data_IF_666998759001
#
_entry.id   IF_666998759001
#
_cell.length_a   1.000
_cell.length_b   1.000
_cell.length_c   1.000
_cell.angle_alpha   90.00
_cell.angle_beta   90.00
_cell.angle_gamma   90.00
#
_symmetry.space_group_name_H-M   'P 1'
#
loop_
_entity.id
_entity.type
_entity.pdbx_description
1 polymer ?
#
# COMPACT_ATOMS: atom_id res chain seq x y z
N UNK A 1 29.49 -4.77 -8.27
CA UNK A 1 28.42 -4.53 -7.86
C UNK A 1 28.38 -4.57 -6.46
N UNK A 2 28.24 -3.44 -5.38
CA UNK A 2 27.82 -3.42 -3.90
C UNK A 2 26.44 -3.97 -3.46
N UNK A 3 26.65 -4.96 -2.54
CA UNK A 3 25.32 -5.34 -1.80
C UNK A 3 24.42 -4.09 -1.66
N UNK A 4 23.48 -4.37 -2.25
CA UNK A 4 22.48 -3.46 -1.19
C UNK A 4 22.14 -3.52 -0.19
N UNK A 5 22.13 -2.52 0.99
CA UNK A 5 21.35 -3.28 2.44
C UNK A 5 19.82 -3.19 2.82
N UNK A 6 19.62 -3.46 3.44
CA UNK A 6 18.10 -3.48 3.61
C UNK A 6 17.81 -1.86 3.64
N UNK A 7 18.30 -0.69 3.78
CA UNK A 7 17.93 0.48 4.37
C UNK A 7 18.00 0.84 2.57
N UNK A 8 18.94 0.54 1.68
CA UNK A 8 19.02 0.94 0.46
C UNK A 8 17.81 0.16 -0.41
N UNK A 9 17.15 -0.79 0.23
CA UNK A 9 16.29 -1.66 -0.46
C UNK A 9 15.09 -1.22 0.07
N UNK A 10 14.55 -0.81 1.25
CA UNK A 10 13.90 0.14 1.45
C UNK A 10 13.12 1.43 1.01
N UNK A 11 14.21 2.08 0.83
CA UNK A 11 14.31 3.37 0.40
C UNK A 11 14.25 3.13 -1.13
N UNK A 12 14.65 2.21 -1.63
CA UNK A 12 13.77 1.96 -3.46
C UNK A 12 12.39 1.70 -3.64
N UNK A 13 11.64 0.72 -2.70
CA UNK A 13 10.32 0.60 -2.05
C UNK A 13 10.01 1.63 -2.15
N UNK A 14 10.28 2.79 -0.47
CA UNK A 14 9.49 3.67 -0.70
C UNK A 14 9.71 4.57 -1.84
N UNK A 15 10.21 5.27 -2.72
CA UNK A 15 10.09 5.53 -3.92
C UNK A 15 9.60 5.26 -4.84
N UNK A 16 9.57 3.67 -4.74
CA UNK A 16 8.57 3.05 -5.75
C UNK A 16 7.10 3.57 -5.32
N UNK A 17 6.49 3.77 -3.97
CA UNK A 17 5.51 3.79 -3.29
C UNK A 17 4.99 5.24 -3.35
N UNK A 18 5.86 6.13 -3.77
CA UNK A 18 5.69 7.85 -3.98
C UNK A 18 5.20 7.48 -5.71
N UNK A 19 5.81 7.00 -6.21
CA UNK A 19 5.47 6.84 -7.70
C UNK A 19 3.94 6.36 -8.15
N UNK A 20 3.80 5.14 -7.41
CA UNK A 20 2.54 5.37 -7.54
C UNK A 20 0.98 5.75 -6.46
N UNK A 21 1.56 6.33 -5.39
CA UNK A 21 0.48 7.59 -4.93
C UNK A 21 0.47 9.18 -6.00
N UNK A 22 1.33 9.19 -6.44
CA UNK A 22 1.49 10.36 -7.07
C UNK A 22 0.36 9.90 -8.46
N UNK A 23 0.69 8.63 -9.34
CA UNK A 23 -0.39 8.13 -9.80
C UNK A 23 -1.86 7.89 -9.51
N UNK A 24 -2.16 7.43 -8.61
CA UNK A 24 -3.18 7.56 -7.71
C UNK A 24 -3.94 8.94 -7.83
N UNK A 25 -3.15 9.67 -7.56
CA UNK A 25 -3.63 11.28 -7.04
C UNK A 25 -3.58 11.38 -8.44
N UNK A 26 -3.12 11.27 -9.68
CA UNK A 26 -3.29 11.81 -10.90
C UNK A 26 -4.52 10.85 -11.94
N UNK A 27 -5.17 9.85 -11.05
CA UNK A 27 -5.72 9.26 -11.78
C UNK A 27 -7.05 9.57 -11.03
N UNK A 28 -7.30 10.39 -10.08
CA UNK A 28 -8.44 10.82 -9.29
C UNK A 28 -8.97 12.11 -10.08
N UNK A 29 -8.12 13.12 -10.75
CA UNK A 29 -7.95 14.19 -11.30
C UNK A 29 -8.43 13.68 -12.78
N UNK A 30 -8.22 12.38 -13.66
CA UNK A 30 -8.69 12.56 -14.57
C UNK A 30 -9.98 11.54 -14.36
N UNK A 31 -10.47 11.39 -13.44
CA UNK A 31 -11.58 10.05 -13.22
C UNK A 31 -11.85 8.98 -13.65
N UNK A 32 -10.59 8.22 -13.92
CA UNK A 32 -9.77 7.35 -13.70
C UNK A 32 -10.03 6.17 -12.45
N UNK A 33 -11.36 5.89 -12.05
CA UNK A 33 -11.69 5.04 -10.61
C UNK A 33 -10.92 4.57 -10.26
N UNK A 34 -11.32 3.77 -10.94
CA UNK A 34 -10.29 2.05 -11.10
C UNK A 34 -8.72 1.94 -10.96
N UNK A 35 -8.47 2.70 -11.67
CA UNK A 35 -6.79 3.33 -11.87
C UNK A 35 -6.22 3.98 -10.32
N UNK A 36 -7.16 4.78 -9.50
CA UNK A 36 -6.67 5.21 -8.64
C UNK A 36 -6.51 4.01 -7.58
N UNK A 37 -7.93 3.14 -7.25
CA UNK A 37 -7.80 2.48 -6.31
C UNK A 37 -6.86 1.22 -6.49
N UNK A 38 -6.75 1.01 -7.56
CA UNK A 38 -5.55 0.37 -7.98
C UNK A 38 -4.03 0.83 -7.48
N UNK A 39 -3.65 1.92 -7.76
CA UNK A 39 -3.11 3.06 -7.55
C UNK A 39 -2.38 3.18 -6.30
N UNK A 40 -3.40 3.00 -5.74
CA UNK A 40 -3.45 3.35 -3.86
C UNK A 40 -3.18 2.35 -3.47
N UNK A 41 -3.64 0.56 -3.88
CA UNK A 41 -3.06 -0.22 -3.15
C UNK A 41 -1.96 -0.52 -3.63
N UNK A 42 -0.98 -0.22 -4.84
CA UNK A 42 -0.21 -0.71 -5.17
C UNK A 42 1.22 0.60 -4.38
N UNK A 43 0.68 1.37 -3.56
CA UNK A 43 1.20 2.79 -2.97
C UNK A 43 1.27 1.98 -1.78
N UNK A 44 0.31 1.56 -0.77
CA UNK A 44 0.21 0.89 0.78
C UNK A 44 1.19 -0.54 0.32
N UNK A 45 1.02 -1.35 -0.28
CA UNK A 45 1.91 -2.54 -0.70
C UNK A 45 3.39 -1.92 -0.57
N UNK A 46 3.83 -1.19 -1.56
CA UNK A 46 5.44 -0.67 -1.61
C UNK A 46 5.65 -0.30 -0.53
N UNK A 47 5.53 0.70 0.09
CA UNK A 47 5.48 1.63 1.77
C UNK A 47 5.37 0.42 2.79
N UNK A 48 4.76 -0.39 2.98
CA UNK A 48 4.10 -1.33 4.04
C UNK A 48 5.46 -2.85 3.80
N UNK A 49 5.68 -2.72 2.52
CA UNK A 49 6.97 -3.80 2.50
C UNK A 49 8.13 -2.66 2.56
N UNK A 50 8.26 -1.79 2.71
CA UNK A 50 9.61 -0.88 2.56
C UNK A 50 9.52 -1.18 4.00
N UNK A 51 8.80 -0.67 4.84
CA UNK A 51 9.15 -0.68 6.71
C UNK A 51 9.37 -1.95 6.89
N UNK A 52 8.88 -3.35 6.25
CA UNK A 52 9.12 -4.67 6.84
C UNK A 52 10.81 -5.27 6.28
N UNK A 53 10.88 -4.38 4.67
CA UNK A 53 12.74 -5.04 4.61
C UNK A 53 13.59 -3.84 5.37
N UNK A 54 13.47 -2.73 6.05
CA UNK A 54 13.78 -2.27 7.09
C UNK A 54 14.56 -2.52 8.25
N UNK A 55 13.33 -3.34 8.90
CA UNK A 55 12.60 -3.95 9.73
C UNK A 55 13.95 -5.46 9.74
N UNK A 56 13.96 -5.77 8.15
CA UNK A 56 14.89 -6.95 8.40
C UNK A 56 14.00 -8.40 8.20
N UNK A 57 12.02 -7.60 8.06
CA UNK A 57 11.44 -8.96 7.97
C UNK A 57 11.07 -9.64 6.88
N UNK A 58 11.45 -10.91 6.29
CA UNK A 58 11.03 -11.31 5.14
C UNK A 58 9.61 -12.02 4.96
N UNK A 59 9.25 -11.46 4.04
CA UNK A 59 7.68 -11.30 3.69
C UNK A 59 7.59 -12.49 2.14
N UNK A 60 6.37 -13.55 2.19
CA UNK A 60 5.48 -13.94 0.86
C UNK A 60 5.68 -12.83 0.17
N UNK A 61 6.28 -13.10 -1.51
CA UNK A 61 5.43 -12.71 -2.78
C UNK A 61 4.04 -12.73 -2.88
N UNK A 62 3.33 -11.51 -2.11
CA UNK A 62 2.00 -11.99 -2.26
C UNK A 62 1.51 -9.98 -1.75
N UNK A 63 0.31 -9.90 -1.94
CA UNK A 63 0.09 -8.23 -2.33
C UNK A 63 -0.74 -8.23 -0.60
N UNK A 64 -1.67 -9.00 -0.41
CA UNK A 64 -1.82 -8.82 1.10
C UNK A 64 -0.53 -9.19 2.29
N UNK A 65 -0.11 -7.97 3.08
CA UNK A 65 0.84 -8.29 3.92
C UNK A 65 0.53 -7.87 5.41
N UNK A 66 -0.89 -7.79 5.28
CA UNK A 66 -0.99 -7.17 6.55
C UNK A 66 -0.83 -8.17 7.82
N UNK A 67 -1.31 -9.88 8.15
CA UNK A 67 -0.64 -11.18 8.62
C UNK A 67 0.60 -10.19 9.11
N UNK A 68 1.58 -10.23 8.21
CA UNK A 68 2.72 -10.35 9.16
C UNK A 68 3.45 -9.15 9.46
N UNK A 69 2.61 -7.76 8.77
CA UNK A 69 2.69 -5.91 9.33
C UNK A 69 2.20 -6.08 10.53
N UNK A 70 1.74 -6.60 11.15
CA UNK A 70 0.92 -7.03 12.37
C UNK A 70 1.38 -7.47 13.26
N UNK A 71 2.75 -8.12 12.68
CA UNK A 71 3.67 -8.95 13.79
C UNK A 71 4.47 -8.05 14.48
N UNK A 72 4.57 -6.52 13.19
CA UNK A 72 5.83 -5.91 13.65
C UNK A 72 5.62 -4.85 15.56
N UNK A 73 4.09 -5.64 15.88
CA UNK A 73 4.15 -5.22 17.51
C UNK A 73 4.49 -6.31 18.44
N UNK A 74 5.10 -7.43 17.86
CA UNK A 74 6.51 -8.20 18.83
C UNK A 74 7.64 -7.88 18.64
N UNK A 75 7.98 -6.78 18.40
CA UNK A 75 9.64 -6.35 18.01
C UNK A 75 9.76 -5.41 18.92
N UNK A 76 10.75 -5.71 19.46
CA UNK A 76 11.58 -5.02 20.63
C UNK A 76 11.79 -3.76 19.89
N UNK A 77 11.65 -2.28 20.71
CA UNK A 77 12.62 -0.98 20.23
C UNK A 77 11.31 -0.22 18.95
N UNK A 78 10.08 -0.57 18.44
CA UNK A 78 9.42 -0.39 17.58
C UNK A 78 8.77 0.88 18.45
N UNK A 79 8.77 2.09 17.89
CA UNK A 79 8.32 3.49 18.71
C UNK A 79 6.31 2.70 19.23
N UNK A 80 6.52 3.27 20.23
CA UNK A 80 4.79 3.78 20.56
C UNK A 80 3.87 4.35 19.79
N UNK A 81 4.06 5.20 18.90
CA UNK A 81 3.36 5.66 18.22
C UNK A 81 3.11 5.26 16.99
N UNK A 82 3.91 4.55 16.51
CA UNK A 82 3.91 3.16 15.12
C UNK A 82 2.73 2.51 16.03
N UNK A 83 2.63 1.62 16.82
CA UNK A 83 2.50 1.19 17.67
C UNK A 83 0.65 1.17 17.74
N UNK A 84 0.64 2.44 18.09
CA UNK A 84 -0.79 3.55 18.19
C UNK A 84 -1.82 3.32 16.73
N UNK A 85 -0.97 3.31 15.83
CA UNK A 85 -1.36 3.21 14.52
C UNK A 85 -1.21 2.02 13.56
N UNK A 86 -0.72 1.13 14.14
CA UNK A 86 -0.28 -0.17 13.32
C UNK A 86 -1.70 -1.25 13.26
N UNK A 87 -2.67 -1.37 13.93
CA UNK A 87 -3.86 -1.97 13.37
C UNK A 87 -4.40 -1.01 12.47
N UNK A 88 -4.80 0.54 12.16
CA UNK A 88 -5.11 0.83 11.22
C UNK A 88 -4.50 0.66 9.66
N UNK A 89 -2.99 0.83 9.78
CA UNK A 89 -2.25 0.40 8.68
C UNK A 89 -2.59 -0.87 8.43
N UNK A 90 -2.51 -1.69 9.13
CA UNK A 90 -3.06 -3.53 8.87
C UNK A 90 -4.23 -3.51 8.37
N UNK A 91 -5.01 -2.80 8.66
CA UNK A 91 -6.58 -2.46 8.11
C UNK A 91 -6.68 -2.17 6.89
N UNK A 92 -5.85 -1.18 6.37
CA UNK A 92 -5.62 -0.37 4.97
C UNK A 92 -5.00 -1.28 4.19
N UNK A 93 -4.00 -2.08 4.66
CA UNK A 93 -3.35 -2.90 3.83
C UNK A 93 -4.38 -4.32 2.86
N UNK A 94 -4.88 -4.66 4.17
CA UNK A 94 -6.12 -5.45 4.16
C UNK A 94 -6.83 -5.28 2.89
N UNK A 95 -7.63 -4.33 3.14
CA UNK A 95 -8.61 -3.87 2.42
C UNK A 95 -8.79 -3.30 0.81
N UNK A 96 -7.56 -2.84 0.81
CA UNK A 96 -6.99 -2.35 -0.76
C UNK A 96 -6.44 -3.58 -1.45
N UNK A 97 -5.87 -4.65 -0.62
CA UNK A 97 -5.30 -5.77 -1.67
C UNK A 97 -6.85 -6.83 -1.96
N UNK A 98 -7.85 -7.06 -0.94
CA UNK A 98 -9.20 -7.50 -1.65
C UNK A 98 -9.52 -6.59 -2.43
N UNK A 99 -9.73 -5.48 -2.49
CA UNK A 99 -10.12 -4.30 -3.86
C UNK A 99 -9.43 -5.01 -5.17
N UNK A 100 -7.79 -5.13 -5.21
CA UNK A 100 -7.07 -4.68 -6.32
C UNK A 100 -7.49 -5.63 -7.01
N UNK A 101 -7.35 -6.92 -7.14
CA UNK A 101 -8.63 -8.14 -8.12
C UNK A 101 -9.33 -7.35 -8.96
N UNK A 102 -10.38 -6.83 -8.34
CA UNK A 102 -11.36 -5.79 -8.70
C UNK A 102 -11.17 -4.54 -9.79
N UNK A 103 -10.31 -3.40 -9.23
CA UNK A 103 -9.89 -2.66 -9.43
C UNK A 103 -9.22 -2.92 -10.56
N UNK A 104 -7.99 -3.90 -10.71
CA UNK A 104 -6.62 -4.17 -12.19
C UNK A 104 -7.84 -4.73 -13.03
N UNK A 105 -9.26 -5.74 -12.82
CA UNK A 105 -9.14 -6.49 -13.73
C UNK A 105 -11.14 -6.70 -14.05
N UNK A 106 -11.22 -5.97 -13.38
CA UNK A 106 -12.98 -5.85 -13.50
C UNK A 106 -13.91 -5.82 -14.73
N UNK A 107 -13.00 -5.20 -15.39
CA UNK A 107 -13.32 -4.88 -17.08
C UNK A 107 -13.79 -6.24 -17.96
N UNK A 108 -12.57 -7.03 -17.38
CA UNK A 108 -12.94 -8.54 -17.75
C UNK A 108 -14.17 -9.16 -17.61
N UNK A 109 -14.93 -8.97 -16.06
CA UNK A 109 -15.77 -9.46 -15.76
C UNK A 109 -16.62 -8.32 -16.34
N UNK A 110 -17.02 -7.31 -16.78
CA UNK A 110 -18.27 -6.22 -17.29
C UNK A 110 -18.15 -5.05 -16.24
N UNK A 111 -17.26 -5.10 -15.47
CA UNK A 111 -17.11 -4.11 -13.92
C UNK A 111 -16.88 -2.61 -15.05
N UNK A 112 -17.36 -1.73 -14.84
CA UNK A 112 -17.08 -0.09 -15.14
C UNK A 112 -16.51 0.58 -14.16
N UNK A 113 -15.50 1.04 -14.70
CA UNK A 113 -14.58 2.14 -13.75
C UNK A 113 -15.82 3.11 -12.37
N UNK A 114 -16.97 3.48 -12.79
CA UNK A 114 -17.26 3.84 -12.50
C UNK A 114 -18.29 3.12 -11.14
N UNK A 115 -18.01 2.33 -11.20
CA UNK A 115 -18.11 1.02 -9.71
C UNK A 115 -17.62 1.74 -8.46
N UNK A 116 -16.22 2.14 -8.82
CA UNK A 116 -15.62 2.67 -8.10
C UNK A 116 -15.69 3.93 -7.27
N UNK A 117 -16.59 5.13 -7.92
CA UNK A 117 -15.90 6.74 -7.85
C UNK A 117 -16.16 6.54 -6.42
N UNK A 118 -17.28 6.68 -5.47
CA UNK A 118 -17.20 6.76 -4.51
C UNK A 118 -16.54 6.10 -3.86
N UNK A 119 -15.28 5.45 -3.62
CA UNK A 119 -14.53 4.51 -2.82
C UNK A 119 -13.33 5.40 -3.38
N UNK A 120 -13.06 5.80 -4.59
CA UNK A 120 -12.06 5.91 -5.20
C UNK A 120 -11.06 7.15 -4.34
N UNK A 121 -11.83 8.14 -4.25
CA UNK A 121 -11.29 9.28 -3.16
C UNK A 121 -10.70 8.81 -1.64
N UNK A 122 -11.78 7.77 -1.15
CA UNK A 122 -10.90 7.51 0.09
C UNK A 122 -10.12 6.57 0.18
N UNK A 123 -10.05 5.74 -1.14
CA UNK A 123 -8.41 4.57 -1.17
C UNK A 123 -7.19 5.40 -1.50
N UNK A 124 -7.45 6.82 -2.08
CA UNK A 124 -6.25 7.63 -2.19
C UNK A 124 -6.12 8.10 -0.89
N UNK A 125 -6.55 8.32 0.03
CA UNK A 125 -6.55 9.30 1.00
C UNK A 125 -6.39 8.36 2.12
N UNK A 126 -6.36 7.00 2.04
CA UNK A 126 -5.99 6.38 3.07
C UNK A 126 -4.28 5.80 2.81
N UNK A 127 -4.24 5.49 1.33
CA UNK A 127 -2.60 5.54 0.61
C UNK A 127 -1.66 6.82 1.30
N UNK A 128 -2.56 7.65 1.04
CA UNK A 128 -1.53 9.07 1.27
C UNK A 128 -1.23 9.59 2.81
N UNK A 129 -2.00 8.77 3.63
CA UNK A 129 -2.14 8.84 4.90
C UNK A 129 -1.04 7.86 5.38
N UNK A 130 -1.28 6.38 5.11
CA UNK A 130 -0.43 5.26 5.60
C UNK A 130 1.08 5.28 4.79
N UNK A 131 0.94 6.14 3.82
CA UNK A 131 2.42 6.62 2.93
C UNK A 131 3.57 7.81 4.14
N UNK A 132 2.57 8.80 4.28
CA UNK A 132 3.09 9.94 5.53
C UNK A 132 3.44 9.08 7.31
N UNK A 133 2.77 8.25 7.61
CA UNK A 133 2.52 7.94 8.59
C UNK A 133 4.00 7.22 8.97
#
# INVERSE_FOLDING_TARGET
MNKLTNIDLATSALKRSKRWLRGAFKALEDERWDDAVYSSQMAVEQVSKAVLIALGIEYPREHDVSAIFRRISKIEGVPTWFLSILDELTTNISELAELRGLAGYGYEKGLDAEYFKDYAPIAYEKARKHYES
#
